data_IF_820139400883
#
_entry.id   IF_820139400883
#
_cell.length_a   1.000
_cell.length_b   1.000
_cell.length_c   1.000
_cell.angle_alpha   90.00
_cell.angle_beta   90.00
_cell.angle_gamma   90.00
#
_symmetry.space_group_name_H-M   'P 1'
#
loop_
_entity.id
_entity.type
_entity.pdbx_description
1 polymer ?
#
# COMPACT_ATOMS: atom_id res chain seq x y z
N UNK A 1 -18.37 1.64 -4.77
CA UNK A 1 -17.60 1.35 -3.88
C UNK A 1 -17.65 -0.22 -3.29
N UNK A 2 -16.80 -0.34 -2.96
CA UNK A 2 -16.20 -1.87 -2.48
C UNK A 2 -16.22 -1.85 -0.88
N UNK A 3 -16.52 -3.11 0.03
CA UNK A 3 -16.24 -3.27 1.32
C UNK A 3 -14.75 -2.94 1.18
N UNK A 4 -13.86 -2.91 2.57
CA UNK A 4 -12.71 -2.91 2.96
C UNK A 4 -12.35 -4.45 2.71
N UNK A 5 -12.89 -5.16 3.44
CA UNK A 5 -12.98 -6.63 3.17
C UNK A 5 -12.79 -7.67 1.65
N UNK A 6 -13.25 -6.76 0.25
CA UNK A 6 -13.33 -7.51 -0.22
C UNK A 6 -11.79 -7.37 -1.58
N UNK A 7 -11.12 -6.93 -0.57
CA UNK A 7 -9.10 -6.68 -1.08
C UNK A 7 -8.69 -7.02 0.16
N UNK A 8 -7.49 -8.35 -0.25
CA UNK A 8 -6.34 -8.53 0.71
C UNK A 8 -4.81 -7.90 0.12
N UNK A 9 -4.22 -7.73 1.55
CA UNK A 9 -3.03 -7.35 1.33
C UNK A 9 -2.16 -8.16 2.21
N UNK A 10 -0.85 -8.67 1.01
CA UNK A 10 -0.02 -8.93 1.79
C UNK A 10 1.30 -8.53 1.69
N UNK A 11 2.24 -8.17 2.35
CA UNK A 11 3.57 -7.51 2.16
C UNK A 11 4.49 -8.44 3.10
N UNK A 12 5.86 -8.76 2.27
CA UNK A 12 6.63 -9.88 2.13
C UNK A 12 8.24 -8.85 1.99
N UNK A 13 9.22 -9.21 2.69
CA UNK A 13 10.24 -9.03 2.80
C UNK A 13 11.30 -9.32 1.61
N UNK A 14 10.66 -10.68 1.37
CA UNK A 14 11.60 -11.41 -0.14
C UNK A 14 10.41 -12.32 -0.73
N UNK A 15 10.05 -11.27 -2.00
CA UNK A 15 9.59 -12.41 -2.33
C UNK A 15 10.20 -13.59 -3.10
N UNK A 16 9.07 -14.78 -3.85
CA UNK A 16 10.20 -16.23 -4.00
C UNK A 16 10.98 -16.22 -5.77
N UNK A 17 10.17 -15.25 -6.18
CA UNK A 17 10.30 -15.12 -7.76
C UNK A 17 11.30 -13.98 -7.83
N UNK A 18 11.08 -12.68 -7.20
CA UNK A 18 11.76 -11.54 -7.67
C UNK A 18 13.11 -11.15 -6.59
N UNK A 19 13.06 -11.79 -6.12
CA UNK A 19 13.87 -11.62 -4.27
C UNK A 19 13.72 -10.45 -3.67
N UNK A 20 12.89 -9.36 -3.96
CA UNK A 20 12.63 -8.10 -3.90
C UNK A 20 11.67 -7.94 -2.48
N UNK A 21 11.53 -7.03 -1.95
CA UNK A 21 10.44 -7.06 -1.02
C UNK A 21 9.07 -6.51 -1.50
N UNK A 22 8.15 -7.15 -1.71
CA UNK A 22 7.02 -7.21 -2.47
C UNK A 22 5.63 -6.86 -1.63
N UNK A 23 4.08 -6.19 -1.87
CA UNK A 23 3.65 -6.06 -1.74
C UNK A 23 2.58 -6.63 -2.63
N UNK A 24 1.77 -7.57 -2.35
CA UNK A 24 0.59 -7.51 -2.91
C UNK A 24 -0.71 -7.40 -2.60
N UNK A 25 -1.55 -7.41 -3.80
CA UNK A 25 -3.30 -6.84 -3.74
C UNK A 25 -3.76 -8.02 -4.67
N UNK A 26 -4.70 -8.44 -4.14
CA UNK A 26 -5.36 -8.96 -4.66
C UNK A 26 -7.06 -9.62 -4.15
N UNK A 27 -7.70 -9.87 -4.85
CA UNK A 27 -9.96 -9.93 -4.44
C UNK A 27 -9.56 -11.10 -3.02
N UNK A 28 -10.34 -10.60 -2.14
CA UNK A 28 -11.30 -11.63 -1.03
C UNK A 28 -11.69 -12.32 -1.26
N UNK A 29 -12.28 -13.04 -2.82
CA UNK A 29 -13.16 -13.85 -3.78
C UNK A 29 -12.29 -14.95 -4.12
N UNK A 30 -13.01 -16.34 -4.23
CA UNK A 30 -13.06 -17.31 -5.09
C UNK A 30 -13.15 -17.08 -6.26
N UNK A 31 -12.16 -17.29 -7.38
CA UNK A 31 -12.39 -16.59 -8.94
C UNK A 31 -11.74 -15.48 -9.46
N UNK A 32 -11.86 -14.67 -8.34
CA UNK A 32 -11.59 -13.36 -8.37
C UNK A 32 -13.12 -12.47 -8.98
N UNK A 33 -12.68 -11.13 -8.68
CA UNK A 33 -14.18 -10.17 -9.35
C UNK A 33 -13.41 -9.18 -9.83
N UNK A 34 -12.23 -9.02 -9.80
CA UNK A 34 -11.57 -7.85 -10.93
C UNK A 34 -11.79 -6.06 -10.04
N UNK A 35 -11.26 -6.60 -8.49
CA UNK A 35 -11.18 -5.10 -8.10
C UNK A 35 -9.56 -4.95 -7.68
N UNK A 36 -9.05 -6.31 -7.94
CA UNK A 36 -7.61 -5.98 -7.65
C UNK A 36 -7.18 -5.22 -9.52
N UNK A 37 -7.48 -5.42 -10.47
CA UNK A 37 -7.07 -5.09 -11.57
C UNK A 37 -7.17 -3.68 -11.91
N UNK A 38 -8.66 -3.07 -11.01
CA UNK A 38 -9.18 -1.93 -10.70
C UNK A 38 -8.48 -1.06 -9.87
N UNK A 39 -7.93 -1.79 -9.07
CA UNK A 39 -7.02 -1.04 -7.98
C UNK A 39 -5.67 -0.78 -9.03
N UNK A 40 -5.31 -1.52 -9.69
CA UNK A 40 -3.37 -1.24 -10.57
C UNK A 40 -4.00 -0.07 -11.30
N UNK A 41 -4.73 0.19 -11.99
CA UNK A 41 -5.23 1.72 -12.93
C UNK A 41 -5.56 2.61 -11.77
N UNK A 42 -5.73 2.43 -10.62
CA UNK A 42 -6.28 3.26 -9.39
C UNK A 42 -4.90 3.71 -9.27
N UNK A 43 -4.10 2.94 -8.80
CA UNK A 43 -2.47 2.28 -8.04
C UNK A 43 -1.59 4.83 -7.84
N UNK A 44 -1.81 4.82 -9.05
CA UNK A 44 -0.99 6.34 -8.83
C UNK A 44 -1.75 6.90 -7.92
N UNK A 45 -3.21 7.15 -8.25
CA UNK A 45 -4.30 7.71 -7.46
C UNK A 45 -4.14 7.49 -5.72
N UNK A 46 -4.32 6.23 -5.38
CA UNK A 46 -3.66 5.60 -4.07
C UNK A 46 -2.62 6.43 -3.75
N UNK A 47 -1.65 6.44 -4.16
CA UNK A 47 0.06 6.49 -3.24
C UNK A 47 -0.73 8.02 -2.99
N UNK A 48 -1.02 8.75 -4.01
CA UNK A 48 -0.93 10.26 -4.18
C UNK A 48 -1.82 10.44 -2.79
N UNK A 49 -2.70 9.34 -2.76
CA UNK A 49 -3.56 9.80 -1.45
C UNK A 49 -2.86 8.98 0.03
N UNK A 50 -2.70 8.24 -0.21
CA UNK A 50 -1.12 7.95 1.19
C UNK A 50 -0.45 8.87 1.27
N UNK A 51 -0.12 9.18 0.32
CA UNK A 51 1.19 10.25 0.97
C UNK A 51 0.66 11.29 1.51
N UNK A 52 -0.15 12.12 1.20
CA UNK A 52 -1.09 12.95 1.53
C UNK A 52 -1.91 12.61 3.12
N UNK A 53 -2.32 11.37 3.27
CA UNK A 53 -3.26 10.85 4.49
C UNK A 53 -1.85 11.07 5.58
N UNK A 54 -0.47 10.43 5.46
CA UNK A 54 0.62 10.29 6.37
C UNK A 54 1.23 11.65 6.39
N UNK A 55 0.85 12.71 5.18
CA UNK A 55 1.74 13.73 5.43
C UNK A 55 1.07 15.26 6.34
N UNK A 56 -0.58 14.50 6.08
CA UNK A 56 -1.24 15.93 6.96
C UNK A 56 -1.60 14.98 8.65
N UNK A 57 -1.37 13.98 8.63
CA UNK A 57 -1.20 13.56 10.10
C UNK A 57 -0.40 14.42 10.76
N UNK A 58 -0.75 14.76 12.23
CA UNK A 58 -0.42 15.19 13.43
C UNK A 58 0.91 14.23 14.08
N UNK A 59 0.78 13.16 13.95
CA UNK A 59 1.92 12.16 14.90
C UNK A 59 3.06 12.43 14.43
N UNK A 60 3.52 11.90 15.60
CA UNK A 60 5.65 11.92 14.82
C UNK A 60 5.89 10.82 14.55
N UNK A 61 5.93 9.46 15.15
CA UNK A 61 5.97 8.15 14.91
C UNK A 61 5.48 7.07 13.89
N UNK A 62 3.77 7.83 14.09
CA UNK A 62 3.15 6.84 13.20
C UNK A 62 2.17 6.85 14.07
N UNK A 63 0.77 6.54 13.82
CA UNK A 63 -0.35 6.04 14.67
C UNK A 63 -1.69 5.68 13.68
N UNK A 64 -2.99 4.70 14.49
CA UNK A 64 -3.62 4.01 13.56
C UNK A 64 -4.30 5.07 12.53
N UNK A 65 -4.49 6.05 12.61
CA UNK A 65 -4.67 6.84 11.21
C UNK A 65 -4.47 7.25 10.11
N UNK A 66 -3.06 6.89 9.99
CA UNK A 66 -2.32 7.52 8.99
C UNK A 66 -1.17 5.50 8.25
N UNK A 67 -0.62 5.21 9.33
CA UNK A 67 -0.16 4.09 9.41
C UNK A 67 -0.07 2.15 9.45
N UNK A 68 -0.91 2.54 10.87
CA UNK A 68 -1.05 1.13 11.16
C UNK A 68 -2.20 0.31 10.66
N UNK A 69 -1.95 -1.06 10.43
CA UNK A 69 -3.21 -1.83 9.91
C UNK A 69 -3.04 -2.70 10.63
N UNK A 70 -4.37 -3.10 11.04
CA UNK A 70 -4.89 -3.44 12.30
C UNK A 70 -5.01 -5.02 12.53
N UNK A 71 -4.08 -5.60 12.40
CA UNK A 71 -3.83 -7.41 12.85
C UNK A 71 -2.44 -7.56 13.33
N UNK A 72 -1.27 -6.56 13.23
CA UNK A 72 -0.13 -7.67 14.06
C UNK A 72 1.33 -6.57 14.13
N UNK A 73 1.15 -5.28 14.27
CA UNK A 73 2.37 -4.18 14.51
C UNK A 73 2.43 -3.78 15.58
N UNK A 74 3.26 -3.97 16.84
CA UNK A 74 3.44 -2.97 18.01
C UNK A 74 3.69 -1.45 17.14
N UNK A 75 3.75 -0.72 18.69
CA UNK A 75 4.38 0.73 18.22
C UNK A 75 5.53 1.20 17.87
N UNK A 76 6.57 -0.11 18.05
CA UNK A 76 7.64 0.38 17.78
C UNK A 76 7.97 -0.34 16.08
N UNK A 77 6.87 -0.98 15.63
CA UNK A 77 7.36 -1.47 14.00
C UNK A 77 6.93 -0.25 12.90
N UNK A 78 6.64 1.16 13.47
CA UNK A 78 5.95 2.04 12.54
C UNK A 78 7.24 3.00 12.78
N UNK A 79 7.76 3.80 11.50
CA UNK A 79 8.42 4.79 11.39
C UNK A 79 7.54 5.33 10.19
N UNK A 80 6.63 6.78 10.41
CA UNK A 80 6.04 7.39 9.40
C UNK A 80 7.31 7.87 8.61
N UNK A 81 8.51 8.66 9.08
CA UNK A 81 9.56 9.54 8.08
C UNK A 81 9.58 7.96 6.78
N UNK A 82 10.01 6.84 7.51
CA UNK A 82 10.66 5.93 6.63
C UNK A 82 9.30 5.44 5.52
N UNK A 83 8.31 5.38 6.26
CA UNK A 83 6.80 5.12 5.01
C UNK A 83 6.50 6.40 4.16
N UNK A 84 6.79 7.76 4.54
CA UNK A 84 6.85 8.72 3.56
C UNK A 84 7.54 8.57 2.28
N UNK A 85 8.61 8.03 2.63
CA UNK A 85 10.06 8.31 1.99
C UNK A 85 9.76 7.23 0.71
N UNK A 86 9.59 6.17 1.45
CA UNK A 86 9.24 4.66 0.61
C UNK A 86 7.47 5.13 -0.19
N UNK A 87 6.82 5.79 0.31
CA UNK A 87 5.38 6.09 -0.45
C UNK A 87 5.88 7.16 -2.09
N UNK A 88 6.96 8.16 -1.07
CA UNK A 88 7.16 8.99 -2.36
C UNK A 88 7.89 8.57 -3.97
N UNK A 89 8.60 7.73 -3.26
CA UNK A 89 9.74 6.97 -4.18
C UNK A 89 8.64 5.94 -5.10
N UNK A 90 7.58 4.82 -4.62
CA UNK A 90 6.80 4.29 -5.27
C UNK A 90 5.93 5.17 -5.90
N UNK A 91 5.55 6.15 -5.56
CA UNK A 91 5.05 6.83 -6.57
C UNK A 91 6.02 7.43 -7.90
N UNK A 92 6.75 7.83 -7.96
CA UNK A 92 7.66 8.83 -8.30
C UNK A 92 8.19 7.24 -9.39
N UNK A 93 8.34 6.29 -8.57
CA UNK A 93 8.74 5.21 -9.40
C UNK A 93 7.84 4.91 -10.76
N UNK A 94 6.35 5.07 -10.11
CA UNK A 94 4.96 3.94 -11.24
C UNK A 94 4.59 5.19 -12.03
N UNK A 95 5.15 6.58 -11.97
CA UNK A 95 4.65 7.85 -12.91
C UNK A 95 5.52 7.64 -13.60
N UNK A 96 7.35 6.75 -13.49
CA UNK A 96 7.93 6.77 -14.88
C UNK A 96 7.73 5.52 -15.47
N UNK A 97 6.95 4.52 -14.79
CA UNK A 97 7.36 2.85 -15.06
C UNK A 97 6.14 2.46 -16.82
N UNK A 98 5.08 3.76 -16.74
CA UNK A 98 3.99 3.22 -17.35
C UNK A 98 3.12 2.00 -17.51
N UNK A 99 2.72 1.53 -16.44
CA UNK A 99 2.10 0.14 -15.70
C UNK A 99 1.42 -0.32 -17.54
N UNK A 100 1.98 -1.30 -17.90
CA UNK A 100 0.95 -2.16 -19.10
C UNK A 100 -0.79 -2.34 -18.62
N UNK A 101 -1.39 -1.54 -19.27
CA UNK A 101 -2.53 -2.19 -19.20
C UNK A 101 -2.89 -3.27 -19.71
#
# INVERSE_FOLDING_TARGET
MCDAHDINVHAGYRDAETGAPTVYIYDNFVGGIGLSEKVAGLLPDILAMACRLVADCRCESGCPSCIYTSSYMSESDVDKRATRVLLERLRDTLLQAQIPS
#
